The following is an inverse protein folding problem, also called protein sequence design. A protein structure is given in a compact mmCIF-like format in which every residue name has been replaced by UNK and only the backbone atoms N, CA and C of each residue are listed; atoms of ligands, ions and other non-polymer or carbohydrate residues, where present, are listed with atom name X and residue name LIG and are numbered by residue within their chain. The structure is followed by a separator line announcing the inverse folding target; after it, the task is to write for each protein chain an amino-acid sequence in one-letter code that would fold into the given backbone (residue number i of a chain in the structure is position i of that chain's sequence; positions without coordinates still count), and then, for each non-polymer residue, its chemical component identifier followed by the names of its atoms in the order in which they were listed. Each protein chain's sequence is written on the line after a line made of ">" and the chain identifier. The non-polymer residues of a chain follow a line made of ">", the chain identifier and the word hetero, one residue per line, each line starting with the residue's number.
data_IF_925741502499
#
_entry.id   IF_925741502499
#
_cell.length_a   1.000
_cell.length_b   1.000
_cell.length_c   1.000
_cell.angle_alpha   90.00
_cell.angle_beta   90.00
_cell.angle_gamma   90.00
#
_symmetry.space_group_name_H-M   'P 1'
#
loop_
_entity.id
_entity.type
_entity.pdbx_description
1 polymer ?
#
# COMPACT_ATOMS: atom_id res chain seq x y z
N UNK A 1 -35.16 12.94 -22.14
CA UNK A 1 -33.99 13.64 -22.75
C UNK A 1 -33.85 11.95 -23.69
N UNK A 2 -33.68 11.65 -24.81
CA UNK A 2 -33.56 10.24 -25.41
C UNK A 2 -31.82 10.71 -25.48
N UNK A 3 -31.33 9.13 -25.32
CA UNK A 3 -29.82 8.70 -25.33
C UNK A 3 -29.42 9.01 -26.90
N UNK A 4 -28.80 9.52 -27.04
CA UNK A 4 -28.30 9.51 -28.34
C UNK A 4 -27.14 8.59 -28.98
N UNK A 5 -27.76 6.85 -28.50
CA UNK A 5 -26.42 6.09 -29.09
C UNK A 5 -25.75 6.17 -30.54
N UNK A 6 -25.05 7.15 -30.11
CA UNK A 6 -23.26 7.24 -31.20
C UNK A 6 -22.85 5.66 -31.56
N UNK A 7 -24.19 4.70 -31.97
CA UNK A 7 -23.22 4.04 -33.04
C UNK A 7 -23.20 3.88 -34.11
N UNK A 8 -21.62 4.34 -34.63
CA UNK A 8 -21.25 3.86 -35.83
C UNK A 8 -21.90 2.65 -36.49
N UNK A 9 -22.56 2.63 -37.41
CA UNK A 9 -22.97 1.80 -37.90
C UNK A 9 -22.15 0.84 -38.71
N UNK A 10 -21.01 -0.11 -38.35
CA UNK A 10 -20.19 -0.42 -39.02
C UNK A 10 -20.48 -0.97 -40.10
N UNK A 11 -20.61 -1.37 -41.56
CA UNK A 11 -20.89 -1.97 -42.36
C UNK A 11 -20.69 -3.54 -42.38
N UNK A 12 -21.87 -4.09 -42.64
CA UNK A 12 -22.34 -5.61 -43.04
C UNK A 12 -20.42 -6.08 -43.75
N UNK A 13 -20.30 -5.77 -44.73
CA UNK A 13 -19.00 -6.04 -45.44
C UNK A 13 -17.53 -5.80 -44.41
N UNK A 14 -17.90 -4.85 -43.59
CA UNK A 14 -16.39 -4.50 -42.93
C UNK A 14 -16.91 -5.30 -41.46
N UNK A 15 -17.63 -5.55 -41.37
CA UNK A 15 -17.70 -6.92 -40.46
C UNK A 15 -16.91 -8.54 -40.86
N UNK A 16 -17.34 -8.62 -41.69
CA UNK A 16 -17.30 -10.01 -42.91
C UNK A 16 -15.61 -10.26 -43.13
N UNK A 17 -15.27 -8.69 -43.40
CA UNK A 17 -13.48 -8.30 -43.79
C UNK A 17 -12.71 -8.95 -42.43
N UNK A 18 -13.52 -8.07 -41.05
CA UNK A 18 -12.71 -8.19 -39.90
C UNK A 18 -12.40 -9.61 -39.45
N UNK A 19 -13.80 -10.47 -39.81
CA UNK A 19 -14.13 -11.91 -39.20
C UNK A 19 -12.97 -12.79 -40.02
N UNK A 20 -12.32 -12.30 -41.37
CA UNK A 20 -11.63 -13.20 -42.44
C UNK A 20 -10.18 -12.83 -41.70
N UNK A 21 -9.96 -11.68 -41.42
CA UNK A 21 -8.56 -11.83 -41.06
C UNK A 21 -8.64 -12.22 -39.76
N UNK A 22 -9.44 -12.25 -38.90
CA UNK A 22 -9.17 -12.58 -37.60
C UNK A 22 -8.83 -14.30 -37.56
N UNK A 23 -9.82 -14.49 -38.39
CA UNK A 23 -9.10 -16.42 -39.24
C UNK A 23 -8.03 -16.61 -39.86
N UNK A 24 -7.21 -15.29 -40.66
CA UNK A 24 -5.76 -15.68 -40.84
C UNK A 24 -5.18 -14.89 -39.66
N UNK A 25 -5.31 -14.78 -38.36
CA UNK A 25 -4.39 -14.07 -36.97
C UNK A 25 -4.13 -13.01 -37.06
N UNK A 26 -5.12 -11.96 -37.98
CA UNK A 26 -4.73 -10.49 -37.89
C UNK A 26 -5.49 -9.69 -37.61
N UNK A 27 -5.61 -9.29 -36.20
CA UNK A 27 -6.29 -7.54 -35.96
C UNK A 27 -6.51 -6.68 -37.01
N UNK A 28 -7.12 -5.94 -37.17
CA UNK A 28 -7.61 -4.86 -38.43
C UNK A 28 -8.08 -4.23 -36.96
N UNK A 29 -7.45 -2.21 -37.03
CA UNK A 29 -8.00 -1.28 -36.42
C UNK A 29 -8.76 -0.55 -37.54
N UNK A 30 -9.94 0.39 -37.45
CA UNK A 30 -9.64 1.43 -38.12
C UNK A 30 -9.18 2.59 -37.80
N UNK A 31 -8.34 3.18 -37.67
CA UNK A 31 -7.75 4.62 -37.37
C UNK A 31 -8.61 5.58 -37.61
N UNK A 32 -9.52 5.50 -38.30
CA UNK A 32 -10.44 6.82 -39.08
C UNK A 32 -11.65 7.16 -37.79
N UNK A 33 -11.72 5.81 -37.42
CA UNK A 33 -13.23 5.70 -36.19
C UNK A 33 -12.46 4.98 -34.69
N UNK A 34 -11.11 5.37 -34.56
CA UNK A 34 -11.10 5.04 -33.42
C UNK A 34 -10.65 5.91 -32.18
N UNK A 35 -11.79 5.52 -31.62
CA UNK A 35 -12.37 6.60 -30.54
C UNK A 35 -12.84 5.35 -29.31
N UNK A 36 -11.99 6.24 -28.01
CA UNK A 36 -12.62 5.42 -26.69
C UNK A 36 -14.15 5.73 -26.59
N UNK A 37 -15.41 4.64 -26.11
CA UNK A 37 -16.19 5.10 -25.59
C UNK A 37 -16.37 5.54 -24.43
N UNK A 38 -17.52 6.58 -24.33
CA UNK A 38 -17.04 6.84 -22.65
C UNK A 38 -18.52 6.87 -22.51
N UNK A 39 -19.23 6.67 -21.35
CA UNK A 39 -20.39 7.24 -20.81
C UNK A 39 -20.98 8.65 -19.82
N UNK A 40 -19.38 8.93 -19.36
CA UNK A 40 -19.12 9.96 -18.76
C UNK A 40 -18.62 11.34 -20.48
N UNK A 41 -19.14 12.24 -20.52
CA UNK A 41 -18.43 13.52 -21.86
C UNK A 41 -17.36 13.90 -20.83
N UNK A 42 -17.25 14.11 -19.80
CA UNK A 42 -15.84 14.76 -19.47
C UNK A 42 -14.69 14.07 -18.83
N UNK A 43 -14.72 12.57 -19.35
CA UNK A 43 -13.23 11.65 -19.22
C UNK A 43 -12.61 11.87 -19.97
N UNK A 44 -12.94 11.95 -21.11
CA UNK A 44 -11.56 11.89 -22.31
C UNK A 44 -11.04 13.18 -22.08
N UNK A 45 -11.21 14.33 -20.99
CA UNK A 45 -10.36 15.35 -20.65
C UNK A 45 -9.46 14.90 -19.44
N UNK A 46 -10.08 14.16 -18.91
CA UNK A 46 -8.97 13.92 -17.40
C UNK A 46 -9.36 12.31 -16.87
N UNK A 47 -8.46 11.85 -17.71
CA UNK A 47 -8.05 10.07 -17.03
C UNK A 47 -8.32 9.62 -15.78
N UNK A 48 -7.90 10.82 -15.05
CA UNK A 48 -7.44 10.07 -13.73
C UNK A 48 -8.12 11.25 -12.61
N UNK A 49 -9.24 11.58 -12.67
CA UNK A 49 -10.21 11.91 -11.93
C UNK A 49 -10.40 10.50 -10.19
N UNK A 50 -10.07 11.19 -9.01
CA UNK A 50 -10.43 10.41 -8.27
C UNK A 50 -12.16 9.93 -8.16
N UNK A 51 -12.99 8.89 -7.57
CA UNK A 51 -14.18 9.07 -6.65
C UNK A 51 -15.11 9.29 -8.31
N UNK A 52 -14.43 8.86 -9.60
CA UNK A 52 -15.48 8.68 -10.29
C UNK A 52 -16.14 7.24 -10.86
N UNK A 53 -17.52 7.11 -11.34
CA UNK A 53 -18.26 5.87 -11.52
C UNK A 53 -17.38 4.95 -12.47
N UNK A 54 -16.22 5.40 -13.50
CA UNK A 54 -15.86 4.98 -14.69
C UNK A 54 -14.74 5.79 -14.96
N UNK A 55 -13.54 5.01 -15.52
CA UNK A 55 -12.36 5.16 -16.22
C UNK A 55 -12.15 5.48 -17.50
N UNK A 56 -11.88 6.26 -18.34
CA UNK A 56 -11.70 6.01 -20.13
C UNK A 56 -9.80 5.48 -20.30
N UNK A 57 -10.09 4.21 -21.15
CA UNK A 57 -8.57 4.24 -21.55
C UNK A 57 -8.24 3.70 -22.72
N UNK A 58 -7.10 3.54 -23.71
CA UNK A 58 -7.05 3.85 -24.99
C UNK A 58 -8.25 2.64 -25.91
N UNK A 59 -8.07 1.67 -25.20
CA UNK A 59 -8.92 0.53 -25.67
C UNK A 59 -10.43 0.33 -24.76
N UNK A 60 -10.93 1.54 -24.34
CA UNK A 60 -11.93 1.33 -23.67
C UNK A 60 -12.88 2.13 -22.80
N UNK A 61 -14.03 1.80 -22.37
CA UNK A 61 -14.29 2.43 -20.46
C UNK A 61 -14.22 1.08 -19.45
N UNK A 62 -13.46 1.60 -18.78
CA UNK A 62 -13.62 1.07 -17.51
C UNK A 62 -14.47 1.26 -16.02
N UNK A 63 -15.64 0.49 -16.19
CA UNK A 63 -16.69 0.87 -15.00
C UNK A 63 -15.77 0.39 -13.57
N UNK A 64 -15.38 1.20 -12.63
CA UNK A 64 -15.25 1.15 -11.13
C UNK A 64 -16.41 0.57 -10.26
N UNK A 65 -16.05 -0.60 -10.44
CA UNK A 65 -17.03 -1.92 -9.56
C UNK A 65 -16.40 -2.25 -8.66
N UNK A 66 -15.34 -2.31 -8.25
CA UNK A 66 -15.03 -2.20 -6.41
C UNK A 66 -14.33 -1.07 -5.99
N UNK A 67 -15.24 -0.49 -4.87
CA UNK A 67 -15.56 0.65 -4.57
C UNK A 67 -14.88 0.47 -2.87
N UNK A 68 -13.54 1.61 -2.57
CA UNK A 68 -12.87 1.67 -1.31
C UNK A 68 -14.28 2.15 -0.30
N UNK A 69 -14.70 1.75 0.41
CA UNK A 69 -15.32 2.39 1.68
C UNK A 69 -14.84 2.70 2.94
N UNK A 70 -13.82 2.07 3.47
CA UNK A 70 -12.86 1.97 4.61
C UNK A 70 -11.29 2.10 4.29
N UNK A 71 -10.48 2.36 5.08
CA UNK A 71 -9.24 2.73 5.01
C UNK A 71 -8.97 2.47 6.70
N UNK A 72 -8.58 1.86 7.27
CA UNK A 72 -7.67 1.48 8.60
C UNK A 72 -6.54 1.63 8.59
N UNK A 73 -5.51 2.47 9.05
CA UNK A 73 -4.11 2.34 9.46
C UNK A 73 -3.82 1.42 10.50
N UNK A 74 -3.34 0.81 10.58
CA UNK A 74 -2.30 0.03 11.74
C UNK A 74 -1.05 0.51 11.73
N UNK A 75 -0.89 1.79 12.59
CA UNK A 75 0.90 2.18 12.48
C UNK A 75 1.49 1.56 13.74
N UNK A 76 2.42 0.88 13.85
CA UNK A 76 3.37 -0.26 15.07
C UNK A 76 4.27 1.31 15.36
N UNK A 77 4.50 1.45 16.84
CA UNK A 77 5.26 2.48 17.82
C UNK A 77 5.90 1.67 18.33
N UNK A 78 7.30 1.85 18.36
CA UNK A 78 8.09 1.86 19.80
C UNK A 78 9.76 2.77 19.46
N UNK A 79 9.29 3.36 21.06
CA UNK A 79 10.04 4.77 20.67
C UNK A 79 11.46 4.19 21.69
N UNK A 80 11.30 3.25 22.54
CA UNK A 80 12.30 2.80 23.29
C UNK A 80 13.36 1.91 22.89
N UNK A 81 13.49 1.83 21.72
CA UNK A 81 14.20 0.63 21.05
C UNK A 81 14.74 0.97 19.82
N UNK A 82 16.08 1.27 19.79
CA UNK A 82 17.01 1.84 18.92
C UNK A 82 16.88 1.38 17.61
N UNK A 83 17.56 -0.18 17.89
CA UNK A 83 17.14 -1.12 16.66
C UNK A 83 17.42 -2.33 16.93
N UNK A 84 16.44 -3.46 16.07
CA UNK A 84 16.34 -4.81 16.29
C UNK A 84 17.42 -5.64 15.62
N UNK A 85 18.47 -5.17 14.86
CA UNK A 85 19.97 -5.44 14.36
C UNK A 85 21.02 -4.13 14.60
N UNK A 86 21.96 -3.94 15.22
CA UNK A 86 23.21 -3.48 14.88
C UNK A 86 23.47 -3.16 13.65
N UNK A 87 23.28 -3.38 12.14
CA UNK A 87 24.02 -3.33 11.63
C UNK A 87 22.65 -2.59 9.98
N UNK A 88 21.74 -2.13 10.98
CA UNK A 88 21.11 -1.70 9.84
C UNK A 88 21.52 0.10 10.24
N UNK A 89 21.84 0.58 8.98
CA UNK A 89 21.91 2.12 9.42
C UNK A 89 20.61 2.87 9.02
N UNK A 90 20.54 4.08 9.53
CA UNK A 90 19.67 4.56 9.77
C UNK A 90 19.89 6.05 8.91
N UNK A 91 19.07 6.34 8.08
CA UNK A 91 19.10 7.72 6.73
C UNK A 91 20.01 9.01 7.83
N UNK A 92 19.33 9.43 8.51
CA UNK A 92 19.79 10.56 9.56
C UNK A 92 20.30 9.89 11.04
N UNK A 93 21.01 10.49 11.57
CA UNK A 93 21.74 10.53 13.00
C UNK A 93 20.86 11.50 14.14
N UNK A 94 19.63 10.53 14.30
CA UNK A 94 18.41 10.89 15.25
C UNK A 94 17.34 10.11 15.71
N UNK A 95 17.43 10.10 17.07
CA UNK A 95 16.47 9.19 18.01
C UNK A 95 15.39 8.89 17.12
N UNK A 96 15.35 7.22 17.85
CA UNK A 96 14.50 6.79 16.88
C UNK A 96 12.49 7.08 17.25
N UNK A 97 12.86 8.24 18.19
CA UNK A 97 11.17 8.95 18.16
C UNK A 97 10.86 9.96 16.98
N UNK A 98 12.44 10.63 16.33
CA UNK A 98 12.29 11.36 15.70
C UNK A 98 11.55 10.79 14.01
N UNK A 99 11.85 9.41 14.33
CA UNK A 99 11.21 8.51 13.17
C UNK A 99 10.24 8.83 13.40
N UNK A 100 9.47 8.12 14.28
CA UNK A 100 8.16 7.56 14.46
C UNK A 100 7.43 8.77 14.12
N UNK A 101 7.98 10.07 14.44
CA UNK A 101 6.91 11.35 14.93
C UNK A 101 6.52 11.96 13.03
N UNK A 102 7.73 11.73 12.36
CA UNK A 102 7.89 12.18 11.26
C UNK A 102 6.96 11.38 10.51
N UNK A 103 7.46 10.17 10.51
CA UNK A 103 6.31 8.98 9.66
C UNK A 103 5.03 9.37 9.93
N UNK A 104 5.06 9.45 11.62
CA UNK A 104 2.98 9.75 11.70
C UNK A 104 2.77 11.07 11.36
N UNK A 105 3.59 12.12 11.04
CA UNK A 105 2.97 13.45 10.87
C UNK A 105 2.83 13.23 9.36
N UNK A 106 3.73 12.53 8.13
CA UNK A 106 3.14 12.04 7.27
C UNK A 106 1.87 11.38 6.71
N UNK A 107 1.82 10.06 7.52
CA UNK A 107 0.30 9.42 7.51
C UNK A 107 -0.62 10.40 7.81
N UNK A 108 -0.73 11.28 8.78
CA UNK A 108 -1.55 12.34 8.66
C UNK A 108 -1.83 13.10 7.93
N UNK A 109 -0.79 13.56 7.39
CA UNK A 109 -1.04 14.58 6.21
C UNK A 109 -1.49 14.28 5.03
N UNK A 110 -1.27 12.92 4.66
CA UNK A 110 -1.74 12.59 3.72
C UNK A 110 -2.80 11.87 3.90
N UNK A 111 -3.54 11.59 5.32
CA UNK A 111 -4.83 10.77 5.37
C UNK A 111 -6.12 12.32 5.60
N UNK A 112 -5.82 13.25 5.57
CA UNK A 112 -6.05 14.31 5.35
C UNK A 112 -6.23 15.02 4.18
N UNK A 113 -5.40 14.77 3.57
CA UNK A 113 -5.87 15.17 1.89
C UNK A 113 -6.76 13.86 1.16
N UNK A 114 -6.49 12.79 1.90
CA UNK A 114 -7.58 11.61 1.57
C UNK A 114 -8.79 12.00 1.35
N UNK A 115 -9.26 12.44 2.84
CA UNK A 115 -10.31 12.84 3.25
C UNK A 115 -10.92 14.06 2.64
N UNK A 116 -10.45 14.86 1.85
CA UNK A 116 -10.82 15.91 1.40
C UNK A 116 -10.91 15.24 -0.45
N UNK A 117 -10.19 14.41 -0.84
CA UNK A 117 -10.45 13.81 -2.23
C UNK A 117 -11.63 12.67 -1.85
N UNK A 118 -12.16 11.84 -0.91
CA UNK A 118 -12.46 10.98 -0.41
C UNK A 118 -13.70 11.09 0.28
N UNK A 119 -14.39 11.98 0.39
CA UNK A 119 -15.27 12.57 1.63
C UNK A 119 -16.49 11.45 2.17
N UNK A 120 -16.47 9.93 1.74
CA UNK A 120 -17.57 9.33 1.71
C UNK A 120 -16.52 8.00 2.56
N UNK A 121 -14.99 8.11 1.93
CA UNK A 121 -14.81 6.77 2.93
C UNK A 121 -14.44 6.89 4.22
N UNK A 122 -14.86 6.15 4.59
CA UNK A 122 -13.82 5.97 6.26
C UNK A 122 -12.68 5.67 6.96
N UNK A 123 -11.70 6.61 7.49
CA UNK A 123 -10.53 6.66 7.80
C UNK A 123 -10.41 6.79 9.45
N UNK A 124 -9.94 5.56 10.11
CA UNK A 124 -8.89 5.46 11.03
C UNK A 124 -7.49 4.90 10.96
N UNK A 125 -7.22 5.70 12.07
CA UNK A 125 -5.77 5.06 12.58
C UNK A 125 -5.87 4.51 13.70
N UNK A 126 -5.20 3.52 13.98
CA UNK A 126 -4.92 2.41 15.39
C UNK A 126 -3.51 2.62 15.28
N UNK A 127 -2.88 3.31 16.60
CA UNK A 127 -1.54 3.07 16.85
C UNK A 127 -1.66 2.26 17.90
N UNK A 128 -0.46 0.67 17.23
CA UNK A 128 -0.12 0.09 18.27
C UNK A 128 1.61 0.28 19.06
N UNK A 129 1.28 0.37 20.44
CA UNK A 129 2.44 0.92 20.69
C UNK A 129 2.94 -0.31 22.03
N UNK A 130 4.52 -0.19 21.93
CA UNK A 130 4.84 -1.14 22.84
C UNK A 130 6.42 -0.36 22.87
N UNK A 131 5.76 -0.17 24.72
CA UNK A 131 6.89 0.32 25.41
C UNK A 131 7.63 2.25 25.08
N UNK A 132 6.93 2.77 24.64
CA UNK A 132 7.69 3.56 24.04
C UNK A 132 8.10 4.92 25.68
N UNK A 133 8.59 5.78 25.27
CA UNK A 133 8.90 6.82 26.41
C UNK A 133 7.56 7.48 26.51
N UNK A 134 7.17 7.87 28.09
CA UNK A 134 5.88 8.69 28.21
C UNK A 134 5.85 9.81 27.51
N UNK A 135 6.96 11.18 27.45
CA UNK A 135 7.08 11.83 26.62
C UNK A 135 6.96 11.76 25.27
N UNK A 136 7.05 10.57 24.49
CA UNK A 136 6.99 10.31 23.14
C UNK A 136 5.67 9.96 22.95
N UNK A 137 4.77 8.96 24.04
CA UNK A 137 3.22 8.98 23.60
C UNK A 137 2.85 10.24 23.29
N UNK A 138 2.97 11.17 24.59
CA UNK A 138 2.41 12.04 24.62
C UNK A 138 2.78 13.49 23.48
N UNK A 139 3.58 13.13 23.07
CA UNK A 139 3.43 13.46 21.24
C UNK A 139 2.99 13.44 20.20
N UNK A 140 2.68 11.53 20.41
CA UNK A 140 1.90 11.47 19.59
C UNK A 140 0.56 11.41 19.71
N UNK A 141 0.11 11.32 20.51
CA UNK A 141 -1.34 11.95 21.25
C UNK A 141 -1.56 13.07 20.61
N UNK A 142 -0.66 14.19 20.27
CA UNK A 142 -0.72 15.52 20.12
C UNK A 142 -0.81 15.30 18.85
N UNK A 143 0.10 15.02 17.80
CA UNK A 143 -0.28 14.77 16.60
C UNK A 143 -1.75 13.81 15.90
N UNK A 144 -1.76 13.09 16.83
CA UNK A 144 -3.25 12.31 16.35
C UNK A 144 -4.41 13.59 16.64
N UNK A 145 -4.53 14.49 17.53
CA UNK A 145 -5.37 15.27 17.89
C UNK A 145 -5.30 16.44 16.44
N UNK A 146 -4.39 16.48 15.55
CA UNK A 146 -4.46 17.18 14.27
C UNK A 146 -5.13 16.59 12.94
N UNK A 147 -5.77 15.02 13.54
CA UNK A 147 -6.46 14.32 12.53
C UNK A 147 -7.83 14.74 12.57
N UNK A 148 -8.62 14.69 11.50
CA UNK A 148 -10.07 14.86 11.55
C UNK A 148 -10.80 13.16 11.23
N UNK A 149 -10.14 12.55 11.79
CA UNK A 149 -10.62 10.84 11.93
C UNK A 149 -10.72 10.24 12.87
N UNK A 150 -11.22 9.23 13.34
CA UNK A 150 -10.98 8.35 14.00
C UNK A 150 -9.31 7.80 14.75
N UNK A 151 -9.34 7.52 15.76
CA UNK A 151 -8.21 7.53 16.16
C UNK A 151 -8.03 6.66 17.63
N UNK A 152 -6.95 6.04 17.75
CA UNK A 152 -6.64 5.14 19.34
C UNK A 152 -5.50 4.72 19.09
N UNK A 153 -5.38 4.83 20.18
CA UNK A 153 -4.05 4.17 20.95
C UNK A 153 -3.70 2.78 21.79
N UNK A 154 -3.74 1.77 21.34
CA UNK A 154 -3.25 0.40 21.77
C UNK A 154 -2.65 -0.01 22.31
N UNK A 155 -1.70 -0.17 24.39
CA UNK A 155 -0.30 -0.56 24.44
C UNK A 155 -0.42 -1.97 24.44
N UNK A 156 0.91 -2.86 23.72
CA UNK A 156 0.60 -3.99 23.43
C UNK A 156 1.41 -4.26 25.03
N UNK A 157 0.67 -5.98 25.02
CA UNK A 157 1.34 -6.46 26.19
C UNK A 157 1.96 -7.54 25.47
N UNK A 158 2.69 -7.88 25.71
CA UNK A 158 3.86 -9.11 24.46
C UNK A 158 3.21 -10.48 25.04
N UNK A 159 2.95 -10.35 26.46
CA UNK A 159 2.51 -11.75 26.76
C UNK A 159 1.54 -12.27 26.57
N UNK A 160 0.32 -11.50 25.84
CA UNK A 160 -0.62 -12.08 25.17
C UNK A 160 -0.03 -13.04 24.35
N UNK A 161 0.89 -13.34 23.20
CA UNK A 161 1.69 -13.51 22.61
C UNK A 161 3.00 -14.42 22.31
N UNK A 162 3.29 -14.37 23.81
CA UNK A 162 4.46 -15.43 24.15
C UNK A 162 4.36 -16.94 23.87
N UNK A 163 3.06 -16.90 24.28
CA UNK A 163 3.21 -18.88 23.24
C UNK A 163 3.16 -18.75 21.98
N UNK A 164 2.66 -17.91 20.98
CA UNK A 164 2.30 -17.82 20.10
C UNK A 164 3.95 -17.65 18.84
N UNK A 165 4.52 -17.34 19.69
CA UNK A 165 6.10 -16.85 19.31
C UNK A 165 7.12 -18.06 20.00
N UNK A 166 7.66 -18.16 18.72
CA UNK A 166 8.79 -19.69 19.31
C UNK A 166 10.21 -18.79 19.83
N UNK A 167 10.80 -19.26 20.73
CA UNK A 167 11.58 -18.79 21.75
C UNK A 167 12.75 -18.97 21.04
N UNK A 168 13.09 -19.62 20.21
CA UNK A 168 14.38 -19.77 19.43
C UNK A 168 14.56 -19.48 17.83
N UNK A 169 15.53 -18.60 17.31
CA UNK A 169 15.21 -18.19 16.05
C UNK A 169 16.15 -19.67 14.67
N UNK A 170 16.14 -18.90 13.99
CA UNK A 170 16.69 -20.32 12.33
C UNK A 170 17.63 -20.70 12.90
N UNK A 171 18.66 -20.12 14.01
CA UNK A 171 20.59 -20.43 14.44
C UNK A 171 20.09 -20.97 15.63
N UNK A 172 19.18 -21.42 16.11
CA UNK A 172 18.21 -21.67 17.73
C UNK A 172 19.66 -20.95 18.90
N UNK A 173 19.61 -19.77 18.76
CA UNK A 173 19.61 -18.79 19.29
C UNK A 173 18.26 -18.21 20.17
N UNK A 174 18.67 -18.10 21.25
CA UNK A 174 17.72 -17.44 22.28
C UNK A 174 17.18 -15.92 21.58
N UNK A 175 15.55 -16.40 21.22
CA UNK A 175 14.95 -14.57 20.34
C UNK A 175 14.97 -14.11 21.83
N UNK A 176 15.72 -12.64 21.10
CA UNK A 176 15.48 -11.14 22.59
C UNK A 176 14.74 -10.83 22.59
N UNK A 177 14.28 -10.07 23.66
CA UNK A 177 12.78 -9.03 24.07
C UNK A 177 12.65 -8.29 23.01
N UNK A 178 13.43 -7.56 22.24
CA UNK A 178 13.51 -6.95 21.01
C UNK A 178 12.75 -7.72 20.18
N UNK A 179 13.16 -8.51 19.47
CA UNK A 179 12.73 -9.57 18.58
C UNK A 179 11.23 -10.18 19.03
N UNK A 180 11.23 -10.69 20.14
CA UNK A 180 9.73 -10.88 20.76
C UNK A 180 8.70 -9.71 20.74
N UNK A 181 8.92 -8.50 21.18
CA UNK A 181 8.26 -7.22 20.60
C UNK A 181 7.84 -6.87 19.69
N UNK A 182 8.88 -7.12 18.18
CA UNK A 182 8.26 -7.07 16.80
C UNK A 182 7.70 -8.17 16.66
N UNK A 183 7.47 -8.92 16.82
CA UNK A 183 6.90 -10.13 16.37
C UNK A 183 5.36 -10.23 17.08
N UNK A 184 5.70 -9.79 18.28
CA UNK A 184 3.93 -9.49 19.40
C UNK A 184 3.07 -8.33 18.41
N UNK A 185 4.32 -7.34 18.27
CA UNK A 185 3.67 -6.01 17.64
C UNK A 185 2.78 -6.33 15.92
N UNK A 186 3.70 -7.18 15.37
CA UNK A 186 3.37 -7.88 13.95
C UNK A 186 1.69 -8.67 14.06
N UNK A 187 1.54 -9.24 15.11
CA UNK A 187 0.43 -10.40 15.46
C UNK A 187 -0.43 -9.46 16.28
N UNK A 188 -0.20 -8.93 16.57
CA UNK A 188 -1.13 -7.49 17.11
C UNK A 188 -1.89 -6.80 16.40
N UNK A 189 -1.16 -6.20 15.32
CA UNK A 189 -1.92 -5.43 14.01
C UNK A 189 -2.64 -6.48 13.16
N UNK A 190 -2.13 -7.42 12.91
CA UNK A 190 -2.63 -8.23 11.69
C UNK A 190 -4.16 -8.61 12.99
N UNK A 191 -3.91 -8.85 14.21
CA UNK A 191 -5.63 -9.33 14.93
C UNK A 191 -6.28 -7.98 15.17
N UNK A 192 -5.86 -6.85 15.02
CA UNK A 192 -6.73 -5.70 15.09
C UNK A 192 -7.22 -5.41 13.94
N UNK A 193 -5.94 -5.56 12.75
CA UNK A 193 -6.94 -5.26 10.94
C UNK A 193 -7.45 -6.30 10.62
N UNK A 194 -7.71 -7.78 11.33
CA UNK A 194 -8.59 -8.57 11.11
C UNK A 194 -10.03 -7.85 12.10
N UNK A 195 -10.03 -7.24 13.02
CA UNK A 195 -11.73 -7.38 14.14
C UNK A 195 -11.99 -6.41 13.78
N UNK A 196 -11.04 -4.99 13.68
CA UNK A 196 -11.38 -3.43 13.64
C UNK A 196 -11.95 -3.37 12.09
N UNK A 197 -10.88 -3.68 11.19
CA UNK A 197 -10.74 -2.76 9.98
C UNK A 197 -11.90 -3.34 9.37
N UNK A 198 -12.47 -2.24 8.00
CA UNK A 198 -13.95 -2.78 7.71
C UNK A 198 -13.40 -3.00 5.82
N UNK A 199 -12.65 -2.39 5.63
CA UNK A 199 -12.37 -2.49 4.00
C UNK A 199 -10.75 -2.64 3.54
N UNK A 200 -9.98 -1.85 3.17
CA UNK A 200 -8.66 -2.09 3.25
C UNK A 200 -8.49 -2.11 4.74
N UNK A 201 -7.03 -2.30 4.75
CA UNK A 201 -6.10 -1.93 5.81
C UNK A 201 -4.98 -2.04 5.46
N UNK A 202 -4.05 -0.97 6.12
CA UNK A 202 -2.82 -0.45 5.64
C UNK A 202 -1.99 -0.60 6.95
N UNK A 203 -0.81 -1.80 7.08
CA UNK A 203 -0.24 -1.73 8.07
C UNK A 203 1.03 -0.63 8.17
N UNK A 204 1.73 0.10 8.73
CA UNK A 204 2.87 0.91 8.27
C UNK A 204 3.64 0.77 9.56
N UNK A 205 4.92 0.59 9.81
CA UNK A 205 6.07 1.03 10.31
C UNK A 205 6.51 2.50 10.50
N UNK A 206 7.18 2.49 11.99
CA UNK A 206 7.21 3.92 12.46
C UNK A 206 8.46 4.36 11.65
N UNK A 207 9.30 4.02 10.42
CA UNK A 207 9.98 4.69 9.91
C UNK A 207 9.78 4.67 8.10
N UNK A 208 8.47 4.89 8.13
CA UNK A 208 8.30 5.42 6.52
C UNK A 208 7.98 6.62 6.69
N UNK A 209 8.17 7.51 5.76
CA UNK A 209 7.92 8.82 5.57
C UNK A 209 6.62 8.71 4.53
N UNK A 210 5.72 9.27 4.34
CA UNK A 210 4.78 9.08 3.07
C UNK A 210 4.62 10.49 2.29
N UNK A 211 4.71 10.59 1.27
CA UNK A 211 4.17 12.01 0.26
C UNK A 211 2.50 11.98 0.90
N UNK A 212 2.38 13.19 0.29
CA UNK A 212 1.01 13.81 0.93
C UNK A 212 0.23 13.46 0.35
N UNK A 213 0.24 13.08 -1.08
CA UNK A 213 -0.46 12.04 -2.06
C UNK A 213 -0.51 10.88 -1.82
N UNK A 214 0.24 10.17 -1.15
CA UNK A 214 -0.09 8.56 -1.05
C UNK A 214 -1.41 8.06 -1.02
N UNK A 215 -1.89 8.37 0.37
CA UNK A 215 -2.98 7.44 0.13
C UNK A 215 -4.02 8.06 -0.78
N UNK A 216 -4.23 8.84 -1.51
CA UNK A 216 -4.78 9.66 -2.73
C UNK A 216 -4.59 8.40 -3.53
N UNK A 217 -3.26 8.34 -3.90
CA UNK A 217 -2.83 7.47 -5.16
C UNK A 217 -3.04 5.91 -5.01
N UNK A 218 -3.02 5.66 -3.72
CA UNK A 218 -3.16 4.40 -3.60
C UNK A 218 -4.91 3.49 -3.45
N UNK A 219 -5.42 4.27 -2.84
CA UNK A 219 -6.92 4.20 -2.82
C UNK A 219 -7.54 4.34 -4.35
N UNK A 220 -7.16 5.49 -5.47
CA UNK A 220 -7.46 5.51 -6.39
C UNK A 220 -6.97 4.47 -7.22
N UNK A 221 -5.76 3.91 -7.36
CA UNK A 221 -4.68 2.78 -7.66
C UNK A 221 -5.87 1.93 -7.73
N UNK A 222 -6.19 1.28 -6.46
CA UNK A 222 -6.86 -0.09 -5.83
C UNK A 222 -8.50 0.11 -6.33
N UNK A 223 -9.18 1.09 -6.71
CA UNK A 223 -10.52 1.05 -7.01
C UNK A 223 -10.44 0.75 -8.61
N UNK A 224 -9.41 1.27 -9.39
CA UNK A 224 -8.81 1.11 -10.88
C UNK A 224 -8.59 -0.28 -11.35
N UNK A 225 -7.35 -0.58 -10.67
CA UNK A 225 -6.71 -2.09 -10.97
C UNK A 225 -7.27 -2.98 -10.77
N UNK A 226 -8.02 -3.09 -9.65
CA UNK A 226 -8.93 -3.93 -8.63
C UNK A 226 -10.29 -4.47 -9.68
N UNK A 227 -10.92 -3.16 -10.03
CA UNK A 227 -12.06 -2.88 -11.12
C UNK A 227 -11.60 -3.55 -12.48
N UNK A 228 -10.17 -3.45 -12.72
CA UNK A 228 -10.04 -3.69 -14.25
C UNK A 228 -9.89 -5.94 -14.20
N UNK A 229 -9.15 -6.18 -13.47
CA UNK A 229 -8.51 -7.26 -13.67
C UNK A 229 -9.36 -8.03 -12.25
N UNK A 230 -10.93 -7.62 -11.95
CA UNK A 230 -11.68 -8.34 -10.77
C UNK A 230 -10.98 -8.94 -10.03
N UNK A 231 -10.32 -8.28 -8.97
CA UNK A 231 -9.33 -9.30 -7.94
C UNK A 231 -9.13 -8.15 -6.85
N UNK A 232 -8.83 -8.29 -5.79
CA UNK A 232 -8.40 -7.68 -4.55
C UNK A 232 -7.01 -7.34 -5.21
N UNK A 233 -6.57 -6.60 -4.40
CA UNK A 233 -4.82 -6.36 -4.29
C UNK A 233 -4.17 -6.20 -2.98
N UNK A 234 -3.20 -5.95 -3.45
CA UNK A 234 -1.82 -5.74 -2.43
C UNK A 234 -1.05 -4.45 -2.66
N UNK A 235 -1.32 -3.70 -1.94
CA UNK A 235 -0.14 -2.66 -2.50
C UNK A 235 1.11 -2.16 -1.55
N UNK A 236 2.36 -2.20 -1.91
CA UNK A 236 3.51 -1.45 -1.16
C UNK A 236 3.56 0.01 -1.69
N UNK A 237 3.94 0.52 -0.87
CA UNK A 237 3.84 2.54 -0.68
C UNK A 237 5.60 2.20 -1.67
N UNK A 238 6.03 1.87 -1.55
CA UNK A 238 7.58 1.70 -1.67
C UNK A 238 8.13 1.26 -2.69
N UNK A 239 9.02 1.64 -3.83
CA UNK A 239 10.00 1.19 -5.09
C UNK A 239 11.29 1.23 -4.37
N UNK A 240 10.98 -0.20 -3.74
CA UNK A 240 12.87 -1.21 -3.19
C UNK A 240 13.77 -1.00 -4.73
N UNK A 241 14.95 -0.66 -4.59
CA UNK A 241 16.69 -0.71 -4.98
C UNK A 241 16.22 -1.81 -5.70
N UNK A 242 16.06 -3.19 -4.85
CA UNK A 242 15.87 -4.31 -5.39
C UNK A 242 15.45 -4.68 -7.11
N UNK A 243 14.22 -4.12 -6.81
CA UNK A 243 13.63 -4.06 -8.05
C UNK A 243 14.63 -3.48 -9.13
N UNK A 244 15.55 -3.11 -9.47
CA UNK A 244 16.36 -2.50 -10.37
C UNK A 244 17.53 -3.64 -10.77
N UNK A 245 17.75 -3.88 -9.44
CA UNK A 245 18.98 -5.10 -9.61
C UNK A 245 19.23 -6.35 -10.48
N UNK A 246 18.05 -6.88 -10.67
CA UNK A 246 17.76 -7.87 -11.95
C UNK A 246 16.54 -7.54 -13.08
N UNK A 247 16.73 -7.80 -13.92
CA UNK A 247 15.96 -8.37 -14.91
C UNK A 247 14.80 -8.94 -14.99
N UNK A 248 13.61 -8.86 -14.59
CA UNK A 248 12.63 -9.71 -14.17
C UNK A 248 11.67 -9.59 -15.26
N UNK A 249 11.05 -10.01 -16.26
CA UNK A 249 9.65 -9.97 -16.47
C UNK A 249 8.46 -9.49 -15.42
N UNK A 250 7.74 -8.04 -15.70
CA UNK A 250 6.71 -7.37 -14.82
C UNK A 250 5.61 -7.07 -15.18
N UNK A 251 4.72 -6.97 -15.05
CA UNK A 251 3.13 -5.80 -15.25
C UNK A 251 3.60 -4.65 -14.70
N UNK A 252 3.03 -3.76 -15.95
CA UNK A 252 2.64 -2.29 -15.74
C UNK A 252 1.42 -1.96 -15.55
N UNK A 253 0.88 -1.42 -14.64
CA UNK A 253 -0.75 -0.57 -14.23
C UNK A 253 -0.38 0.84 -14.38
N UNK A 254 -1.38 1.34 -14.65
CA UNK A 254 -1.62 2.75 -14.50
C UNK A 254 -2.39 3.40 -13.28
N UNK A 255 -2.01 3.90 -12.62
CA UNK A 255 -2.43 4.71 -11.05
C UNK A 255 -3.35 5.99 -11.77
N UNK A 256 -3.03 6.69 -10.51
CA UNK A 256 -3.74 8.08 -10.92
C UNK A 256 -2.86 9.47 -11.14
N UNK A 257 -1.33 9.28 -10.60
CA UNK A 257 -0.49 9.99 -11.18
C UNK A 257 0.90 9.02 -11.34
N UNK A 258 0.76 8.00 -11.15
CA UNK A 258 1.81 6.79 -10.96
C UNK A 258 2.01 5.78 -11.90
N UNK A 259 2.83 5.17 -12.39
CA UNK A 259 2.78 3.88 -12.65
C UNK A 259 3.01 2.91 -11.46
N UNK A 260 2.64 1.85 -12.13
CA UNK A 260 2.38 0.38 -10.53
C UNK A 260 3.04 -0.74 -11.34
N UNK A 261 3.99 -1.37 -10.60
CA UNK A 261 4.44 -3.01 -11.36
C UNK A 261 4.28 -3.82 -10.31
N UNK A 262 4.07 -5.12 -10.57
CA UNK A 262 3.73 -6.06 -9.88
C UNK A 262 5.19 -6.47 -9.43
N UNK A 263 5.27 -7.03 -8.32
CA UNK A 263 6.00 -7.36 -7.27
C UNK A 263 6.13 -8.58 -6.85
N UNK A 264 7.07 -9.35 -6.53
CA UNK A 264 7.14 -10.87 -5.31
C UNK A 264 7.43 -10.58 -4.00
N UNK A 265 8.09 -9.02 -3.48
CA UNK A 265 8.24 -8.95 -1.92
C UNK A 265 8.76 -7.87 -1.49
N UNK A 266 8.25 -7.74 -0.18
CA UNK A 266 8.27 -6.35 0.87
C UNK A 266 8.32 -6.62 1.95
N UNK A 267 8.60 -5.23 2.35
CA UNK A 267 8.49 -5.65 4.04
C UNK A 267 7.09 -5.33 4.63
N UNK A 268 7.16 -5.27 6.22
CA UNK A 268 5.85 -5.19 6.61
C UNK A 268 4.93 -3.98 6.85
N UNK A 269 5.46 -3.00 5.98
CA UNK A 269 4.74 -1.90 4.97
C UNK A 269 3.85 -2.06 4.04
N UNK A 270 2.78 -2.47 4.00
CA UNK A 270 2.08 -2.86 2.92
C UNK A 270 0.26 -2.71 3.15
N UNK A 271 -0.33 -2.36 2.02
CA UNK A 271 -2.19 -2.08 1.89
C UNK A 271 -2.56 -3.55 1.76
N UNK A 272 -3.84 -3.94 2.06
CA UNK A 272 -4.26 -4.68 1.84
C UNK A 272 -5.72 -4.77 2.20
N UNK A 273 -6.98 -5.89 1.54
CA UNK A 273 -8.25 -5.62 1.76
C UNK A 273 -8.47 -6.74 2.84
N UNK A 274 -9.57 -6.15 3.61
CA UNK A 274 -10.05 -7.60 4.91
C UNK A 274 -10.09 -9.05 3.65
N UNK A 275 -10.46 -8.96 2.55
CA UNK A 275 -11.00 -9.89 2.03
C UNK A 275 -9.72 -10.67 1.87
N UNK A 276 -8.71 -10.43 1.77
CA UNK A 276 -7.26 -11.01 1.15
C UNK A 276 -6.73 -11.42 2.66
N UNK A 277 -6.66 -10.61 3.67
CA UNK A 277 -6.37 -10.38 5.48
C UNK A 277 -7.35 -12.06 5.90
N UNK A 278 -8.46 -11.99 5.83
CA UNK A 278 -9.19 -13.31 6.17
C UNK A 278 -8.63 -14.56 5.34
N UNK A 279 -8.66 -14.68 3.91
CA UNK A 279 -8.67 -15.72 3.28
C UNK A 279 -6.85 -16.32 3.45
N UNK A 280 -6.14 -15.20 3.12
CA UNK A 280 -4.92 -15.65 3.68
C UNK A 280 -4.12 -15.42 5.18
N UNK A 281 -5.19 -15.73 5.92
CA UNK A 281 -4.99 -15.49 7.82
C UNK A 281 -4.02 -16.21 8.12
N UNK A 282 -3.68 -17.63 7.94
CA UNK A 282 -2.52 -18.60 8.82
C UNK A 282 -1.38 -18.31 8.27
N UNK A 283 -0.95 -17.46 6.88
CA UNK A 283 0.27 -17.63 6.83
C UNK A 283 0.30 -15.83 6.87
N UNK A 284 -0.22 -15.09 7.24
CA UNK A 284 -0.20 -13.65 7.71
C UNK A 284 0.36 -14.39 8.80
N UNK A 285 -0.60 -14.94 9.95
CA UNK A 285 0.01 -15.17 11.36
C UNK A 285 1.05 -15.77 11.70
N UNK A 286 1.78 -16.49 10.15
CA UNK A 286 2.74 -17.43 10.48
C UNK A 286 3.82 -16.29 10.68
N UNK A 287 4.11 -15.30 9.73
CA UNK A 287 4.83 -14.42 9.87
C UNK A 287 5.45 -13.96 11.54
N UNK A 288 4.10 -14.21 12.60
CA UNK A 288 4.41 -13.54 13.82
C UNK A 288 5.12 -14.87 14.82
N UNK A 289 5.17 -16.31 13.92
CA UNK A 289 5.66 -17.47 15.00
C UNK A 289 6.63 -17.64 14.94
N UNK A 290 8.15 -17.35 13.87
CA UNK A 290 9.28 -17.47 14.04
C UNK A 290 9.96 -16.67 13.33
N UNK A 291 10.96 -15.91 14.38
CA UNK A 291 11.73 -14.92 14.27
C UNK A 291 13.31 -15.52 12.95
N UNK A 292 12.84 -15.13 12.00
CA UNK A 292 14.34 -15.77 11.12
C UNK A 292 14.29 -14.40 9.83
N UNK A 293 15.37 -14.66 9.15
CA UNK A 293 15.44 -14.24 8.18
C UNK A 293 15.28 -15.01 6.80
N UNK A 294 14.01 -14.56 6.07
CA UNK A 294 13.20 -13.44 5.70
C UNK A 294 12.11 -14.08 6.75
N UNK A 295 11.45 -13.53 7.33
CA UNK A 295 10.38 -14.01 8.34
C UNK A 295 9.14 -13.22 7.56
N UNK A 296 9.01 -12.13 6.36
CA UNK A 296 8.07 -11.94 5.44
C UNK A 296 8.07 -13.24 4.69
N UNK A 297 8.92 -14.34 4.61
CA UNK A 297 8.69 -15.28 3.64
C UNK A 297 7.20 -15.53 3.24
N UNK A 298 6.13 -15.98 4.30
CA UNK A 298 5.01 -16.31 4.40
C UNK A 298 3.84 -15.28 3.49
N UNK A 299 4.53 -14.01 3.11
CA UNK A 299 3.88 -12.82 2.66
C UNK A 299 4.50 -13.01 1.61
N UNK A 300 5.38 -13.25 0.96
CA UNK A 300 5.98 -13.49 -0.21
C UNK A 300 5.48 -14.26 -0.92
N UNK A 301 4.47 -15.23 -0.51
CA UNK A 301 4.45 -16.97 -0.67
C UNK A 301 2.93 -16.02 -1.09
N UNK A 302 1.78 -15.23 -0.48
CA UNK A 302 0.90 -14.73 -0.74
C UNK A 302 1.08 -14.09 -2.40
N UNK A 303 2.19 -13.33 -2.56
CA UNK A 303 2.40 -12.50 -4.16
C UNK A 303 2.44 -13.54 -5.49
N UNK A 304 2.95 -14.58 -4.80
CA UNK A 304 3.19 -15.74 -5.53
C UNK A 304 1.57 -16.09 -6.43
N UNK A 305 0.54 -15.98 -5.60
CA UNK A 305 -0.78 -16.20 -6.55
C UNK A 305 -1.89 -14.86 -6.29
N UNK A 306 -1.43 -13.91 -5.60
CA UNK A 306 -2.04 -12.41 -5.53
C UNK A 306 -1.04 -11.30 -6.29
N UNK A 307 -1.97 -10.35 -6.63
CA UNK A 307 -1.10 -9.31 -7.22
C UNK A 307 -0.64 -8.23 -5.65
N UNK A 308 0.82 -8.27 -5.97
CA UNK A 308 1.58 -7.14 -5.25
C UNK A 308 1.73 -6.10 -6.17
N UNK A 309 1.45 -4.78 -5.47
CA UNK A 309 2.25 -4.06 -6.03
C UNK A 309 2.50 -2.86 -6.05
N UNK A 310 3.69 -2.44 -6.79
CA UNK A 310 4.38 -0.99 -6.10
C UNK A 310 4.61 0.02 -6.67
N UNK A 311 4.44 1.33 -6.49
CA UNK A 311 4.55 2.65 -7.59
C UNK A 311 5.44 3.17 -8.28
N UNK A 312 5.68 3.53 -9.38
CA UNK A 312 7.21 4.33 -9.55
C UNK A 312 6.46 5.62 -9.93
N UNK A 313 7.39 6.31 -9.65
CA UNK A 313 8.08 6.23 -8.75
C UNK A 313 7.72 6.14 -6.95
N UNK A 314 8.32 5.79 -6.01
CA UNK A 314 7.85 5.73 -4.31
C UNK A 314 7.15 6.80 -3.95
N UNK A 315 5.89 6.06 -3.32
CA UNK A 315 4.73 6.87 -2.62
C UNK A 315 5.70 7.09 -1.06
N UNK A 316 6.56 6.50 -0.38
CA UNK A 316 7.22 6.34 0.89
C UNK A 316 8.56 5.94 1.10
N UNK A 317 9.56 6.84 1.92
CA UNK A 317 10.36 6.57 1.98
C UNK A 317 11.10 5.54 3.03
N UNK A 318 11.60 4.25 2.83
CA UNK A 318 11.78 3.77 3.71
C UNK A 318 13.21 4.21 4.78
N UNK A 319 13.46 4.88 5.71
CA UNK A 319 14.25 5.42 6.55
C UNK A 319 15.21 4.40 6.72
N UNK A 320 15.39 3.14 7.27
CA UNK A 320 16.31 2.42 8.13
C UNK A 320 16.86 1.17 6.83
N UNK A 321 18.14 0.78 7.59
CA UNK A 321 18.38 -0.28 6.11
C UNK A 321 18.68 0.14 5.02
N UNK A 322 19.06 1.56 4.85
CA UNK A 322 19.48 2.36 3.83
C UNK A 322 20.22 1.44 3.00
N UNK A 323 21.30 1.00 3.16
CA UNK A 323 22.31 0.58 2.06
C UNK A 323 21.59 -1.31 1.68
N UNK A 324 20.88 -1.69 1.80
CA UNK A 324 20.24 -2.98 1.50
C UNK A 324 19.81 -2.81 0.45
N UNK A 325 18.94 -3.70 0.21
CA UNK A 325 17.88 -3.76 -1.01
C UNK A 325 16.66 -3.77 -1.29
N UNK A 326 16.48 -3.69 0.36
CA UNK A 326 15.18 -2.86 0.36
C UNK A 326 15.24 -1.17 1.06
N UNK A 327 16.36 -1.10 1.09
CA UNK A 327 16.87 1.03 1.16
C UNK A 327 15.95 1.69 0.90
N UNK A 328 17.00 2.94 0.26
CA UNK A 328 16.14 4.04 -0.16
C UNK A 328 15.98 3.89 -1.84
N UNK A 329 14.63 4.27 -1.60
CA UNK A 329 14.18 4.24 -2.98
C UNK A 329 14.88 5.12 -4.22
N UNK A 330 14.96 5.12 -5.51
CA UNK A 330 15.30 5.49 -6.56
C UNK A 330 14.65 7.02 -6.79
N UNK A 331 15.21 8.04 -7.43
CA UNK A 331 13.67 9.12 -8.01
C UNK A 331 13.37 9.45 -6.49
N UNK A 332 13.78 9.88 -5.48
CA UNK A 332 13.17 10.84 -4.34
C UNK A 332 13.99 11.16 -3.43
N UNK A 333 13.87 12.63 -3.33
CA UNK A 333 14.26 12.92 -2.74
C UNK A 333 14.56 13.25 -1.06
N UNK A 334 15.17 12.57 -0.59
CA UNK A 334 14.91 11.95 0.74
C UNK A 334 15.30 13.09 1.74
N UNK A 335 15.81 14.20 1.91
CA UNK A 335 16.39 15.48 2.56
C UNK A 335 14.69 16.02 2.32
N UNK A 336 13.88 16.37 1.48
CA UNK A 336 13.24 16.84 1.45
C UNK A 336 11.87 16.44 1.86
N UNK A 337 11.78 15.08 1.57
CA UNK A 337 10.79 14.50 2.54
C UNK A 337 11.00 14.38 3.96
N UNK A 338 12.39 14.59 4.39
CA UNK A 338 12.77 14.42 5.68
C UNK A 338 11.98 15.54 6.43
N UNK A 339 12.51 16.93 5.60
CA UNK A 339 12.20 18.23 6.33
C UNK A 339 10.65 18.78 6.28
N UNK A 340 10.16 18.21 5.28
CA UNK A 340 8.39 18.21 5.04
C UNK A 340 8.09 17.53 6.18
N UNK A 341 8.39 16.67 6.76
CA UNK A 341 7.56 16.46 7.38
C UNK A 341 8.17 16.62 9.17
N UNK A 342 8.88 17.43 9.15
CA UNK A 342 9.53 17.67 10.28
C UNK A 342 8.59 18.91 11.30
N UNK A 343 7.38 19.54 11.08
CA UNK A 343 6.62 20.46 11.43
C UNK A 343 5.55 19.45 12.71
N UNK A 344 5.63 18.94 13.57
CA UNK A 344 4.56 18.16 14.14
C UNK A 344 4.15 18.50 15.59
#
# INVERSE_FOLDING_TARGET
>A
MKEQKTQVKTSFFKKIFIKICRIFGYEIIDQSNFYVPTQEKNLSENLNIPGKKSITLPLGEIKISRKVNALTIIFRSCTNINMLTQNKKRLFDQNKSEYTFRSLNSIIASLNQAKITFPKIEFDIVIIDYNSKKEDLEQIKKQLKKSNFKNSIISLDINEFINNIKKVNAKNENVTENQMSNMSNIHKSLLVGKNQGNDLIYFVEDDYLHKQDSINEMIFTYERISSQINRELILCPADYPYLYTKIDPTNIFLGANKHWRKIDETLCTFLTSKILLEKYWEKFISMCQFEHYPFEQPLHDIYKTEYCLSPIPSLALHCTNVNSIFGLSPNMDWKKTWDENGDY
#
